data_IF_046890479188
#
_entry.id   IF_046890479188
#
_cell.length_a   1.000
_cell.length_b   1.000
_cell.length_c   1.000
_cell.angle_alpha   90.00
_cell.angle_beta   90.00
_cell.angle_gamma   90.00
#
_symmetry.space_group_name_H-M   'P 1'
#
loop_
_entity.id
_entity.type
_entity.pdbx_description
1 polymer ?
#
# COMPACT_ATOMS: atom_id res chain seq x y z
N UNK A 1 -12.09 0.23 12.71
CA UNK A 1 -13.13 -1.35 12.62
C UNK A 1 -12.49 -1.54 11.00
N UNK A 2 -12.28 -3.06 11.26
CA UNK A 2 -11.92 -3.32 9.61
C UNK A 2 -13.42 -3.00 8.69
N UNK A 3 -13.01 -3.18 7.36
CA UNK A 3 -13.58 -2.56 6.24
C UNK A 3 -15.08 -3.84 6.09
N UNK A 4 -16.45 -3.56 6.40
CA UNK A 4 -17.22 -4.39 5.91
C UNK A 4 -17.04 -5.34 4.21
N UNK A 5 -15.92 -4.78 3.83
CA UNK A 5 -15.83 -5.67 2.92
C UNK A 5 -15.35 -7.28 2.74
N UNK A 6 -15.66 -8.01 1.85
CA UNK A 6 -14.81 -9.11 1.79
C UNK A 6 -13.45 -8.75 1.35
N UNK A 7 -13.11 -7.88 1.38
CA UNK A 7 -11.83 -7.67 1.17
C UNK A 7 -10.44 -8.48 2.62
N UNK A 8 -9.51 -8.47 1.20
CA UNK A 8 -8.53 -9.48 2.22
C UNK A 8 -7.91 -7.96 3.11
N UNK A 9 -7.86 -8.69 4.39
CA UNK A 9 -6.66 -7.66 5.18
C UNK A 9 -5.69 -8.56 6.02
N UNK A 10 -4.29 -7.60 6.08
CA UNK A 10 -3.61 -8.10 6.47
C UNK A 10 -2.83 -7.68 7.42
N UNK A 11 -2.36 -7.64 9.13
CA UNK A 11 -1.30 -7.14 9.33
C UNK A 11 0.21 -7.22 9.02
N UNK A 12 0.65 -6.14 9.11
CA UNK A 12 2.05 -5.85 9.09
C UNK A 12 2.73 -5.75 10.33
N UNK A 13 2.72 -5.04 10.86
CA UNK A 13 3.00 -4.28 12.27
C UNK A 13 2.42 -3.29 13.46
N UNK A 14 2.41 -3.51 14.39
CA UNK A 14 1.88 -2.83 15.84
C UNK A 14 3.34 -2.39 16.49
N UNK A 15 3.34 -1.18 16.18
CA UNK A 15 3.89 0.07 16.86
C UNK A 15 3.68 0.79 17.98
N UNK A 16 4.68 0.90 19.09
CA UNK A 16 4.01 2.26 19.91
C UNK A 16 5.04 3.47 19.85
N UNK A 17 4.32 4.68 20.27
CA UNK A 17 5.13 5.58 20.23
C UNK A 17 4.57 6.59 21.27
N UNK A 18 5.50 7.00 22.19
CA UNK A 18 4.95 8.17 23.11
C UNK A 18 4.58 9.29 22.65
N UNK A 19 2.75 9.66 23.27
CA UNK A 19 2.67 10.48 22.75
C UNK A 19 3.41 11.68 23.10
N UNK A 20 3.09 12.36 22.10
CA UNK A 20 3.61 14.08 22.08
C UNK A 20 3.49 14.99 23.02
N UNK A 21 3.90 15.56 23.47
CA UNK A 21 3.15 16.99 24.53
C UNK A 21 1.78 17.63 24.25
N UNK A 22 0.89 17.78 24.52
CA UNK A 22 -0.29 18.58 23.70
C UNK A 22 0.68 20.01 23.60
N UNK A 23 -0.01 20.11 22.47
CA UNK A 23 -0.05 21.46 21.52
C UNK A 23 1.51 21.46 20.47
N UNK A 24 2.22 20.03 20.49
CA UNK A 24 3.51 20.07 19.49
C UNK A 24 2.79 20.01 18.17
N UNK A 25 3.70 21.37 17.55
CA UNK A 25 3.50 21.40 16.20
C UNK A 25 3.23 20.38 15.00
N UNK A 26 2.42 19.27 14.94
CA UNK A 26 2.45 18.17 13.96
C UNK A 26 1.61 18.72 12.88
N UNK A 27 2.06 18.92 11.66
CA UNK A 27 1.20 19.68 10.21
C UNK A 27 0.55 18.84 9.49
N UNK A 28 -0.86 18.51 10.43
CA UNK A 28 -1.96 17.43 10.22
C UNK A 28 -1.99 17.85 8.91
N UNK A 29 -1.79 18.83 7.87
CA UNK A 29 -2.20 19.65 6.68
C UNK A 29 -2.01 18.79 5.61
N UNK A 30 -0.99 18.45 5.65
CA UNK A 30 0.89 17.85 4.66
C UNK A 30 0.02 15.87 4.54
N UNK A 31 -0.11 15.60 6.55
CA UNK A 31 -0.59 13.87 6.09
C UNK A 31 -1.65 13.51 5.02
N UNK A 32 -2.72 14.17 5.10
CA UNK A 32 -3.70 14.21 4.28
C UNK A 32 -3.62 14.31 2.96
N UNK A 33 -2.92 14.90 2.46
CA UNK A 33 -2.05 15.30 0.97
C UNK A 33 -1.33 14.13 0.76
N UNK A 34 -0.38 13.57 1.43
CA UNK A 34 0.42 12.51 1.20
C UNK A 34 -0.15 11.32 1.14
N UNK A 35 -1.28 11.07 1.69
CA UNK A 35 -1.96 10.02 1.73
C UNK A 35 -2.89 9.52 0.79
N UNK A 36 -3.65 10.85 0.69
CA UNK A 36 -3.83 11.18 -1.21
C UNK A 36 -3.69 10.69 -2.33
N UNK A 37 -2.21 11.56 -2.41
CA UNK A 37 -1.27 10.89 -3.52
C UNK A 37 -1.46 9.58 -4.29
N UNK A 38 -1.66 8.08 -3.04
CA UNK A 38 -1.43 7.01 -3.26
C UNK A 38 -2.58 6.38 -4.26
N UNK A 39 -4.31 7.58 -4.13
CA UNK A 39 -5.17 7.21 -4.41
C UNK A 39 -5.99 7.72 -6.05
N UNK A 40 -4.71 8.69 -6.51
CA UNK A 40 -5.20 9.11 -7.86
C UNK A 40 -3.80 9.51 -8.47
N UNK A 41 -4.53 8.11 -9.48
CA UNK A 41 -3.02 8.44 -10.41
C UNK A 41 -3.50 9.29 -11.80
N UNK A 42 -4.57 9.73 -12.23
CA UNK A 42 -4.53 9.79 -13.78
C UNK A 42 -5.29 10.79 -14.14
N UNK A 43 -6.89 11.27 -12.85
CA UNK A 43 -7.61 12.01 -13.14
C UNK A 43 -7.73 12.76 -11.79
N UNK A 44 -7.65 14.33 -11.57
CA UNK A 44 -8.08 14.58 -10.73
C UNK A 44 -6.93 15.28 -9.52
N UNK A 45 -5.57 14.88 -9.76
CA UNK A 45 -4.51 14.84 -9.43
C UNK A 45 -3.91 16.34 -9.11
N UNK A 46 -4.64 17.35 -9.88
CA UNK A 46 -4.24 18.58 -9.99
C UNK A 46 -5.34 19.10 -8.75
N UNK A 47 -6.58 18.88 -8.62
CA UNK A 47 -7.59 19.05 -7.80
C UNK A 47 -7.52 18.64 -6.30
N UNK A 48 -7.07 17.36 -6.00
CA UNK A 48 -6.61 16.67 -4.97
C UNK A 48 -5.40 17.26 -4.08
N UNK A 49 -4.25 17.73 -5.30
CA UNK A 49 -3.02 17.64 -4.85
C UNK A 49 -2.96 19.06 -5.35
N UNK A 50 -3.05 20.31 -4.76
CA UNK A 50 -2.50 21.86 -4.95
C UNK A 50 -1.19 21.79 -5.08
N UNK A 51 -0.87 22.04 -6.38
CA UNK A 51 0.55 22.15 -6.48
C UNK A 51 1.52 23.47 -6.04
N UNK A 52 0.00 24.35 -5.69
CA UNK A 52 0.64 25.60 -5.14
C UNK A 52 1.45 25.41 -3.60
N UNK A 53 0.53 24.42 -2.99
CA UNK A 53 0.91 23.66 -1.76
C UNK A 53 2.55 23.31 -1.74
N UNK A 54 2.81 22.79 -2.97
CA UNK A 54 4.02 21.42 -2.88
C UNK A 54 4.75 22.96 -3.18
N UNK A 55 4.25 24.00 -4.30
CA UNK A 55 5.49 25.03 -3.99
C UNK A 55 5.96 25.56 -3.26
N UNK A 56 5.28 25.69 -1.91
CA UNK A 56 5.06 26.94 -0.90
C UNK A 56 6.39 25.89 0.20
N UNK A 57 6.76 24.93 -0.43
CA UNK A 57 7.39 24.12 0.30
C UNK A 57 6.80 23.66 1.81
N UNK A 58 6.11 22.06 1.58
CA UNK A 58 5.99 21.46 2.91
C UNK A 58 7.17 20.93 3.56
N UNK A 59 7.87 21.99 3.51
CA UNK A 59 9.40 22.02 4.30
C UNK A 59 8.55 21.78 6.44
N UNK A 60 9.05 20.16 6.54
CA UNK A 60 8.67 20.16 7.56
C UNK A 60 9.05 21.33 8.67
N UNK A 61 8.16 21.63 9.09
CA UNK A 61 8.99 22.79 10.49
C UNK A 61 9.84 22.35 10.66
N UNK A 62 11.17 23.45 11.00
CA UNK A 62 12.27 22.50 11.58
C UNK A 62 12.17 22.50 13.04
N UNK A 63 11.02 23.21 13.58
CA UNK A 63 11.11 22.82 14.73
C UNK A 63 9.80 21.55 15.70
N UNK A 64 9.43 21.18 14.22
CA UNK A 64 8.69 20.17 14.64
C UNK A 64 9.37 19.04 15.59
N UNK A 65 8.77 18.01 16.30
CA UNK A 65 9.51 17.16 17.01
C UNK A 65 9.48 16.22 15.91
N UNK A 66 10.37 15.69 15.75
CA UNK A 66 10.67 14.07 15.15
C UNK A 66 11.10 12.86 16.19
N UNK A 67 9.90 12.01 16.11
CA UNK A 67 10.15 10.63 16.04
C UNK A 67 11.27 10.03 16.17
N UNK A 68 12.62 9.40 17.04
CA UNK A 68 13.40 8.63 16.34
C UNK A 68 13.06 7.23 16.27
N UNK A 69 14.03 6.65 15.52
CA UNK A 69 13.20 5.01 15.36
C UNK A 69 14.11 4.44 16.61
N UNK A 70 14.62 4.73 17.42
CA UNK A 70 15.06 4.55 18.77
C UNK A 70 13.84 4.65 19.99
N UNK A 71 12.63 5.28 19.19
CA UNK A 71 11.91 5.53 20.34
C UNK A 71 10.34 4.94 19.92
N UNK A 72 10.74 4.25 19.10
CA UNK A 72 9.51 3.62 18.36
C UNK A 72 9.83 1.82 18.78
N UNK A 73 8.64 1.49 19.47
CA UNK A 73 8.36 0.17 20.08
C UNK A 73 7.96 -0.82 19.36
N UNK A 74 8.48 -1.83 18.95
CA UNK A 74 7.68 -2.93 17.77
C UNK A 74 6.63 -3.62 19.39
N UNK A 75 5.52 -3.79 18.54
CA UNK A 75 4.75 -4.88 19.59
C UNK A 75 4.19 -5.64 18.29
N UNK A 76 4.56 -6.23 17.45
CA UNK A 76 4.05 -6.95 16.53
C UNK A 76 4.04 -8.44 17.71
N UNK A 77 4.92 -9.05 18.22
CA UNK A 77 4.67 -10.27 18.62
C UNK A 77 4.01 -10.10 19.83
N UNK A 78 3.55 -8.77 20.27
CA UNK A 78 2.70 -9.00 21.42
C UNK A 78 1.15 -9.19 21.09
N UNK A 79 0.61 -9.01 19.69
CA UNK A 79 -0.40 -8.78 19.20
C UNK A 79 -0.73 -10.47 18.53
N UNK A 80 -2.07 -10.73 18.68
CA UNK A 80 -2.11 -11.58 18.22
C UNK A 80 -3.46 -11.89 17.12
N UNK A 81 -4.01 -10.33 16.38
CA UNK A 81 -4.45 -9.72 15.76
C UNK A 81 -6.03 -9.65 16.14
N UNK A 82 -6.19 -9.64 17.14
CA UNK A 82 -7.41 -9.40 17.91
C UNK A 82 -6.97 -8.33 18.95
N UNK A 83 -6.27 -8.82 19.95
CA UNK A 83 -5.84 -8.29 21.15
C UNK A 83 -4.35 -8.02 21.37
N UNK A 84 -4.17 -6.75 21.86
CA UNK A 84 -2.70 -6.46 21.96
C UNK A 84 -2.66 -6.57 23.65
N UNK A 85 -1.54 -7.08 23.90
CA UNK A 85 -1.13 -7.88 25.38
C UNK A 85 -0.06 -7.57 25.57
N UNK A 86 0.53 -6.45 26.10
CA UNK A 86 1.60 -5.25 26.08
C UNK A 86 1.41 -4.95 28.00
N UNK A 87 2.41 -4.93 28.49
CA UNK A 87 2.56 -4.11 29.87
C UNK A 87 2.94 -2.72 29.51
N UNK A 88 2.19 -1.72 29.54
CA UNK A 88 2.66 -0.56 29.00
C UNK A 88 3.73 0.47 30.42
N UNK A 89 4.91 0.48 29.82
CA UNK A 89 6.03 1.78 31.16
C UNK A 89 4.98 2.79 31.03
N UNK A 90 4.71 3.55 32.52
CA UNK A 90 4.41 4.50 32.46
C UNK A 90 4.17 6.06 31.42
N UNK A 91 3.38 6.55 30.98
CA UNK A 91 2.89 7.47 30.15
C UNK A 91 1.78 7.41 29.03
N UNK A 92 1.66 8.16 28.22
CA UNK A 92 0.89 8.03 27.49
C UNK A 92 1.43 7.51 25.88
N UNK A 93 0.72 6.49 25.40
CA UNK A 93 1.25 5.60 24.20
C UNK A 93 -0.03 6.03 22.99
N UNK A 94 0.40 5.93 21.56
CA UNK A 94 -0.11 6.09 20.84
C UNK A 94 0.38 4.93 20.46
N UNK A 95 -0.83 3.86 20.10
CA UNK A 95 -0.64 2.36 19.51
C UNK A 95 -0.84 2.50 17.79
N UNK A 96 0.08 2.14 17.02
CA UNK A 96 -0.15 2.36 15.43
C UNK A 96 -0.47 0.90 15.14
N UNK A 97 -1.49 0.68 14.49
CA UNK A 97 -1.62 -0.87 13.79
C UNK A 97 -1.42 -0.32 12.08
N UNK A 98 -0.08 -1.36 11.50
CA UNK A 98 -0.29 -1.33 10.03
C UNK A 98 -0.89 -2.32 9.53
N UNK A 99 -1.26 -2.48 8.24
CA UNK A 99 -1.84 -3.22 7.59
C UNK A 99 -2.11 -3.17 6.30
N UNK A 100 -2.24 -3.69 5.33
CA UNK A 100 -2.75 -3.61 3.90
C UNK A 100 -3.92 -4.51 3.38
N UNK A 101 -4.51 -3.73 2.67
CA UNK A 101 -6.05 -4.68 2.01
C UNK A 101 -5.97 -4.57 0.62
N UNK A 102 -6.86 -4.62 -0.33
CA UNK A 102 -6.71 -4.72 -1.90
C UNK A 102 -7.28 -3.43 -2.10
N UNK A 103 -7.00 -2.99 -3.04
CA UNK A 103 -7.30 -1.43 -3.64
C UNK A 103 -8.80 -1.43 -3.97
N UNK A 104 -9.06 -2.64 -3.98
CA UNK A 104 -10.77 -2.87 -4.52
C UNK A 104 -11.03 -2.23 -5.69
N UNK A 105 -10.25 -2.39 -6.53
CA UNK A 105 -10.48 -2.04 -8.18
C UNK A 105 -10.72 -3.38 -9.06
N UNK A 106 -11.55 -3.25 -9.59
CA UNK A 106 -12.01 -4.17 -10.66
C UNK A 106 -11.95 -4.20 -12.06
N UNK A 107 -11.36 -5.42 -12.55
CA UNK A 107 -11.30 -5.41 -14.00
C UNK A 107 -12.84 -4.27 -15.06
N UNK A 108 -12.34 -3.89 -15.78
CA UNK A 108 -13.31 -2.84 -16.30
C UNK A 108 -14.37 -2.93 -17.73
N UNK A 109 -13.71 -4.20 -18.48
CA UNK A 109 -13.81 -4.11 -19.79
C UNK A 109 -14.02 -5.90 -20.11
N UNK A 110 -14.38 -6.75 -19.02
CA UNK A 110 -14.60 -8.38 -19.29
C UNK A 110 -16.23 -8.02 -19.25
N UNK A 111 -16.67 -9.47 -19.97
CA UNK A 111 -17.94 -9.95 -19.90
C UNK A 111 -18.44 -10.21 -18.68
N UNK A 112 -19.84 -10.51 -18.95
CA UNK A 112 -20.33 -11.03 -17.54
C UNK A 112 -20.15 -11.99 -16.89
N UNK A 113 -19.43 -12.41 -15.97
CA UNK A 113 -19.11 -13.31 -14.96
C UNK A 113 -17.72 -13.18 -14.65
N UNK A 114 -16.51 -12.12 -15.55
CA UNK A 114 -15.28 -12.21 -15.59
C UNK A 114 -15.03 -11.19 -14.92
N UNK A 115 -15.64 -10.74 -14.02
CA UNK A 115 -15.59 -9.05 -13.55
C UNK A 115 -14.76 -9.71 -11.90
N UNK A 116 -13.49 -9.31 -11.90
CA UNK A 116 -12.81 -10.09 -10.71
C UNK A 116 -12.02 -8.70 -10.11
N UNK A 117 -11.14 -8.64 -9.25
CA UNK A 117 -9.84 -7.84 -8.32
C UNK A 117 -8.74 -7.65 -9.42
N UNK A 118 -8.21 -6.45 -9.99
CA UNK A 118 -7.31 -6.60 -10.42
C UNK A 118 -6.01 -7.73 -9.40
N UNK A 119 -5.22 -7.83 -10.13
CA UNK A 119 -3.95 -8.81 -9.73
C UNK A 119 -3.24 -7.88 -9.24
N UNK A 120 -2.09 -8.13 -8.39
CA UNK A 120 -1.48 -7.37 -7.72
C UNK A 120 0.03 -7.28 -8.57
N UNK A 121 -0.03 -6.06 -9.27
CA UNK A 121 1.31 -5.88 -10.47
C UNK A 121 2.53 -6.02 -9.89
N UNK A 122 2.85 -5.69 -8.57
CA UNK A 122 4.06 -5.71 -7.52
C UNK A 122 4.24 -7.25 -7.28
N UNK A 123 3.52 -8.44 -7.32
CA UNK A 123 3.91 -9.84 -7.08
C UNK A 123 3.79 -10.12 -8.47
N UNK A 124 5.08 -11.06 -8.33
CA UNK A 124 5.30 -11.99 -9.23
C UNK A 124 4.59 -13.50 -9.12
N UNK A 125 4.45 -13.56 -7.91
CA UNK A 125 3.53 -15.02 -7.63
C UNK A 125 2.22 -14.75 -8.15
N UNK A 126 1.70 -13.44 -8.08
CA UNK A 126 0.06 -13.26 -8.45
C UNK A 126 0.45 -13.10 -10.42
N UNK A 127 1.43 -12.77 -10.84
CA UNK A 127 1.47 -12.33 -12.48
C UNK A 127 1.55 -14.14 -12.88
N UNK A 128 2.53 -14.92 -11.97
CA UNK A 128 2.15 -16.39 -12.56
C UNK A 128 1.19 -17.23 -12.24
N UNK A 129 0.66 -16.92 -11.27
CA UNK A 129 -0.99 -17.36 -11.32
C UNK A 129 -1.75 -17.08 -12.53
N UNK A 130 -1.69 -15.69 -13.05
CA UNK A 130 -2.64 -15.24 -13.74
C UNK A 130 -1.84 -15.69 -15.56
N UNK A 131 -0.32 -15.63 -15.65
CA UNK A 131 0.52 -16.34 -16.82
C UNK A 131 -0.10 -17.58 -17.12
N UNK A 132 -0.22 -18.85 -16.40
CA UNK A 132 -0.62 -20.16 -16.09
C UNK A 132 -2.13 -20.21 -16.37
N UNK A 133 -2.72 -19.58 -15.51
CA UNK A 133 -4.48 -19.24 -16.16
C UNK A 133 -4.49 -18.78 -16.95
N UNK A 134 -4.50 -17.83 -17.69
CA UNK A 134 -4.62 -16.61 -18.91
C UNK A 134 -4.14 -17.27 -19.92
N UNK A 135 -2.39 -16.24 -19.62
CA UNK A 135 -1.50 -16.45 -21.18
C UNK A 135 -1.22 -18.18 -21.57
N UNK A 136 -0.48 -19.02 -20.83
CA UNK A 136 -0.54 -19.75 -21.36
C UNK A 136 -1.19 -21.15 -22.06
N UNK A 137 -2.43 -21.22 -21.55
CA UNK A 137 -3.71 -21.81 -22.39
C UNK A 137 -3.69 -20.94 -23.43
N UNK A 138 -4.10 -19.71 -24.04
CA UNK A 138 -4.35 -19.14 -24.79
C UNK A 138 -3.04 -18.93 -25.81
N UNK A 139 -1.47 -19.28 -25.77
CA UNK A 139 -0.40 -19.45 -26.48
C UNK A 139 -0.69 -20.38 -26.87
N UNK A 140 -0.80 -21.47 -25.74
CA UNK A 140 -1.11 -23.46 -26.49
C UNK A 140 -2.18 -23.76 -26.82
N UNK A 141 -3.35 -22.93 -27.00
CA UNK A 141 -4.97 -22.76 -28.33
C UNK A 141 -3.72 -22.30 -29.58
N UNK A 142 -3.30 -21.18 -29.49
CA UNK A 142 -2.77 -20.77 -31.06
C UNK A 142 -1.91 -22.00 -31.65
N UNK A 143 -0.81 -22.45 -30.73
CA UNK A 143 0.23 -23.38 -31.11
C UNK A 143 -0.65 -24.87 -31.67
N UNK A 144 -1.74 -25.31 -31.09
CA UNK A 144 -2.29 -26.48 -31.44
C UNK A 144 -3.40 -25.97 -32.86
N UNK A 145 -3.37 -24.55 -32.89
CA UNK A 145 -4.25 -24.26 -34.23
C UNK A 145 -3.25 -24.09 -35.05
N UNK A 146 -1.77 -24.60 -35.66
CA UNK A 146 -0.97 -23.69 -36.26
C UNK A 146 -0.56 -22.36 -36.05
N UNK A 147 -1.05 -21.73 -35.13
CA UNK A 147 -0.78 -20.47 -35.21
C UNK A 147 0.39 -19.73 -34.13
N UNK A 148 0.73 -18.99 -33.91
CA UNK A 148 1.27 -18.18 -32.93
C UNK A 148 0.81 -17.03 -32.65
N UNK A 149 1.01 -16.51 -30.95
CA UNK A 149 1.22 -15.56 -30.58
C UNK A 149 2.34 -14.52 -30.50
N UNK A 150 2.67 -13.52 -32.14
CA UNK A 150 3.43 -12.84 -32.01
C UNK A 150 3.53 -11.41 -31.55
N UNK A 151 2.83 -10.84 -30.81
CA UNK A 151 2.93 -9.62 -30.27
C UNK A 151 1.78 -10.29 -28.48
N UNK A 152 2.57 -9.59 -27.35
CA UNK A 152 1.41 -8.99 -26.27
C UNK A 152 1.66 -7.44 -25.85
N UNK A 153 0.31 -6.99 -26.31
CA UNK A 153 0.28 -5.75 -25.60
C UNK A 153 -0.70 -5.44 -24.41
N UNK A 154 0.21 -4.52 -24.07
CA UNK A 154 -0.30 -3.92 -22.55
C UNK A 154 -0.78 -2.25 -22.49
N UNK A 155 -1.62 -2.42 -22.27
CA UNK A 155 -2.47 -0.94 -22.71
C UNK A 155 -2.08 -0.37 -21.39
N UNK A 156 -2.63 1.05 -21.20
CA UNK A 156 -2.34 2.02 -20.24
C UNK A 156 -2.78 1.51 -18.58
N UNK A 157 -2.19 2.17 -17.94
CA UNK A 157 -2.05 2.20 -16.43
C UNK A 157 -3.18 2.57 -15.67
N UNK A 158 -4.38 1.39 -15.69
CA UNK A 158 -5.61 2.81 -15.55
C UNK A 158 -5.86 2.22 -13.60
N UNK A 159 -5.19 1.32 -13.09
CA UNK A 159 -5.16 0.87 -11.91
C UNK A 159 -5.50 1.60 -10.53
N UNK A 160 -4.84 3.10 -10.95
CA UNK A 160 -4.47 3.98 -10.07
C UNK A 160 -3.24 3.25 -9.41
N UNK A 161 -3.07 3.92 -8.03
CA UNK A 161 -1.37 3.80 -7.47
C UNK A 161 -1.56 2.24 -6.50
N UNK A 162 -1.09 1.82 -6.88
CA UNK A 162 -0.58 0.25 -6.16
C UNK A 162 0.70 1.51 -4.83
N UNK A 163 0.45 0.50 -3.89
CA UNK A 163 0.99 0.83 -3.02
C UNK A 163 2.21 -0.10 -2.22
N UNK A 164 1.74 -1.42 -2.01
CA UNK A 164 1.84 -1.89 -1.34
C UNK A 164 1.98 -3.35 -2.17
N UNK A 165 2.53 -4.39 -1.71
CA UNK A 165 2.89 -5.57 -1.77
C UNK A 165 3.84 -6.85 -0.84
N UNK A 166 3.54 -8.25 -0.41
CA UNK A 166 3.85 -9.00 0.51
C UNK A 166 5.25 -8.86 0.76
N UNK A 167 5.90 -8.69 -0.75
CA UNK A 167 7.66 -8.47 -0.38
C UNK A 167 8.19 -6.97 -0.37
N UNK A 168 7.11 -6.15 -0.29
CA UNK A 168 7.62 -4.67 -0.31
C UNK A 168 8.99 -4.41 0.65
N UNK A 169 8.55 -4.63 1.91
CA UNK A 169 9.30 -4.59 3.32
C UNK A 169 10.66 -5.00 2.69
N UNK A 170 10.82 -6.20 2.54
CA UNK A 170 12.39 -6.85 1.82
C UNK A 170 13.15 -6.20 0.96
N UNK A 171 12.21 -5.72 -0.20
CA UNK A 171 12.90 -5.10 -1.12
C UNK A 171 13.20 -3.62 -0.86
N UNK A 172 12.10 -3.18 -0.52
CA UNK A 172 12.47 -1.50 0.30
C UNK A 172 13.80 -1.71 0.92
N UNK A 173 14.09 -2.79 1.99
CA UNK A 173 15.43 -2.28 2.52
C UNK A 173 16.66 -2.81 1.55
N UNK A 174 16.48 -3.90 1.07
CA UNK A 174 17.61 -4.18 -0.18
C UNK A 174 17.94 -3.38 -0.56
N UNK A 175 17.12 -1.87 -1.68
CA UNK A 175 17.42 -0.88 -2.46
C UNK A 175 17.14 -0.06 -1.44
N UNK A 176 17.24 0.26 -0.13
CA UNK A 176 17.63 1.39 0.85
C UNK A 176 18.22 1.51 1.64
N UNK A 177 18.42 0.15 1.91
CA UNK A 177 19.88 -0.30 3.08
C UNK A 177 18.80 0.36 4.62
N UNK A 178 17.88 0.43 4.78
CA UNK A 178 16.93 0.36 6.13
C UNK A 178 15.97 0.01 5.86
N UNK A 179 15.01 -0.65 7.22
CA UNK A 179 13.81 -1.24 6.89
C UNK A 179 12.98 -0.17 7.22
N UNK A 180 11.69 -0.29 6.40
CA UNK A 180 10.50 0.87 6.40
C UNK A 180 9.77 0.83 7.47
N UNK A 181 10.10 0.11 8.51
CA UNK A 181 9.10 0.30 10.03
C UNK A 181 10.34 0.79 10.83
#
# INVERSE_FOLDING_TARGET
ALPESNLLYRDVCVQAVKQLPEGTPIKDEAIPYWSAKSFNSVLGFQEIFPLDKLREGFLFDSNAEVIKKSEILDLTDFFDGETLNWDAPEGNWTIIRYGWTCTGVRTSTTSDGWEGLSVDHLSAEAFDVFSKTVIEPLIYTAKEAGNSVRFLQTDSWEMGVVNWTNRFPEEFKKYRGYDIF
#
